data_IF_378438586254
#
_entry.id   IF_378438586254
#
_cell.length_a   1.000
_cell.length_b   1.000
_cell.length_c   1.000
_cell.angle_alpha   90.00
_cell.angle_beta   90.00
_cell.angle_gamma   90.00
#
_symmetry.space_group_name_H-M   'P 1'
#
loop_
_entity.id
_entity.type
_entity.pdbx_description
1 polymer ?
2 polymer ?
3 non-polymer ?
4 non-polymer ?
5 water ?
#
# COMPACT_ATOMS: atom_id res chain seq x y z
N UNK A 33 23.04 0.92 13.83
CA UNK A 33 21.66 0.45 13.59
C UNK A 33 21.45 -0.02 12.16
N UNK A 34 20.84 -1.20 11.98
CA UNK A 34 20.57 -1.81 10.67
C UNK A 34 19.52 -1.03 9.90
N UNK A 35 19.54 -1.17 8.57
CA UNK A 35 18.58 -0.48 7.71
C UNK A 35 17.16 -0.99 7.97
N UNK A 36 17.00 -2.31 8.21
CA UNK A 36 15.70 -2.94 8.49
C UNK A 36 15.11 -2.44 9.82
N UNK A 37 15.96 -2.23 10.85
CA UNK A 37 15.50 -1.74 12.16
C UNK A 37 15.01 -0.28 12.07
N UNK A 38 15.57 0.49 11.11
CA UNK A 38 15.18 1.88 10.85
C UNK A 38 13.80 1.95 10.17
N UNK A 39 13.45 0.91 9.41
CA UNK A 39 12.15 0.79 8.74
C UNK A 39 11.12 0.28 9.76
N UNK A 40 11.57 -0.53 10.71
CA UNK A 40 10.73 -1.08 11.77
C UNK A 40 10.26 0.03 12.73
N UNK A 41 11.19 0.86 13.20
CA UNK A 41 10.93 1.93 14.16
C UNK A 41 9.90 2.97 13.64
N UNK A 42 9.79 3.15 12.30
CA UNK A 42 8.88 4.13 11.68
C UNK A 42 7.53 3.53 11.24
N UNK A 43 7.19 2.33 11.76
CA UNK A 43 5.92 1.66 11.48
C UNK A 43 4.77 2.53 12.01
N UNK A 44 3.80 2.95 11.16
CA UNK A 44 2.71 3.81 11.64
C UNK A 44 1.81 3.15 12.70
N UNK A 45 1.27 3.99 13.62
CA UNK A 45 0.36 3.56 14.67
C UNK A 45 -0.98 3.08 14.10
N UNK A 46 -1.66 2.18 14.84
CA UNK A 46 -2.96 1.62 14.49
C UNK A 46 -4.03 2.70 14.68
N UNK A 47 -4.79 3.01 13.63
CA UNK A 47 -5.83 4.03 13.72
C UNK A 47 -7.18 3.37 13.88
N UNK A 48 -8.07 4.02 14.62
CA UNK A 48 -9.44 3.55 14.79
C UNK A 48 -10.35 4.18 13.74
N UNK A 49 -11.41 3.49 13.35
CA UNK A 49 -12.34 3.96 12.32
C UNK A 49 -13.42 4.93 12.83
N UNK A 50 -13.82 4.79 14.10
CA UNK A 50 -14.89 5.58 14.70
C UNK A 50 -16.26 5.05 14.30
N UNK A 51 -16.31 3.73 13.98
CA UNK A 51 -17.50 3.01 13.56
C UNK A 51 -18.35 2.60 14.77
N UNK A 52 -19.56 3.18 14.87
CA UNK A 52 -20.52 2.93 15.93
C UNK A 52 -21.21 1.58 15.68
N UNK A 53 -20.75 0.53 16.38
CA UNK A 53 -21.29 -0.83 16.26
C UNK A 53 -22.79 -0.98 16.63
N UNK A 54 -23.35 -0.05 17.44
CA UNK A 54 -24.75 -0.09 17.89
C UNK A 54 -25.75 0.12 16.74
N UNK A 55 -25.37 0.94 15.75
CA UNK A 55 -26.15 1.22 14.53
C UNK A 55 -25.91 0.02 13.56
N UNK A 56 -26.95 -0.53 12.87
CA UNK A 56 -26.70 -1.68 11.97
C UNK A 56 -25.78 -1.39 10.78
N UNK A 57 -25.24 -2.47 10.17
CA UNK A 57 -24.31 -2.39 9.03
C UNK A 57 -24.99 -2.14 7.70
N UNK A 58 -24.24 -1.54 6.77
CA UNK A 58 -24.63 -1.29 5.37
C UNK A 58 -23.34 -1.12 4.56
N UNK A 59 -23.36 -1.47 3.27
CA UNK A 59 -22.18 -1.34 2.41
C UNK A 59 -21.70 0.12 2.31
N UNK A 60 -22.63 1.04 2.00
CA UNK A 60 -22.42 2.48 1.85
C UNK A 60 -21.76 3.08 3.10
N UNK A 61 -22.30 2.77 4.29
CA UNK A 61 -21.79 3.21 5.60
C UNK A 61 -20.34 2.77 5.79
N UNK A 62 -20.07 1.45 5.60
CA UNK A 62 -18.74 0.84 5.75
C UNK A 62 -17.74 1.42 4.73
N UNK A 63 -18.14 1.49 3.44
CA UNK A 63 -17.28 2.03 2.38
C UNK A 63 -16.91 3.49 2.60
N UNK A 64 -17.90 4.31 3.07
CA UNK A 64 -17.71 5.73 3.41
C UNK A 64 -16.72 5.87 4.58
N UNK A 65 -16.94 5.13 5.68
CA UNK A 65 -16.07 5.12 6.87
C UNK A 65 -14.64 4.72 6.48
N UNK A 66 -14.49 3.74 5.58
CA UNK A 66 -13.18 3.25 5.14
C UNK A 66 -12.42 4.26 4.28
N UNK A 67 -13.14 5.05 3.46
CA UNK A 67 -12.55 6.12 2.64
C UNK A 67 -11.99 7.20 3.56
N UNK A 68 -12.80 7.65 4.55
CA UNK A 68 -12.41 8.65 5.54
C UNK A 68 -11.17 8.21 6.33
N UNK A 69 -11.14 6.94 6.78
CA UNK A 69 -10.02 6.31 7.48
C UNK A 69 -8.80 6.21 6.53
N UNK A 70 -9.04 5.92 5.25
CA UNK A 70 -8.02 5.82 4.21
C UNK A 70 -7.21 7.10 4.04
N UNK A 71 -7.89 8.25 4.16
CA UNK A 71 -7.28 9.57 4.08
C UNK A 71 -6.31 9.78 5.23
N UNK A 72 -6.73 9.40 6.45
CA UNK A 72 -5.91 9.45 7.67
C UNK A 72 -4.76 8.47 7.59
N UNK A 73 -4.93 7.31 6.91
CA UNK A 73 -3.85 6.32 6.71
C UNK A 73 -2.81 6.92 5.77
N UNK A 74 -3.29 7.63 4.73
CA UNK A 74 -2.44 8.25 3.73
C UNK A 74 -1.70 9.47 4.25
N UNK A 75 -2.31 10.24 5.16
CA UNK A 75 -1.63 11.37 5.80
C UNK A 75 -0.41 10.82 6.62
N UNK A 76 -0.58 9.67 7.29
CA UNK A 76 0.45 8.99 8.08
C UNK A 76 1.51 8.37 7.17
N UNK A 77 1.13 7.99 5.93
CA UNK A 77 2.02 7.41 4.92
C UNK A 77 3.05 8.43 4.44
N UNK A 78 2.66 9.72 4.39
CA UNK A 78 3.59 10.82 4.02
C UNK A 78 4.69 10.94 5.11
N UNK A 79 4.27 10.93 6.38
CA UNK A 79 5.15 11.02 7.54
C UNK A 79 6.11 9.81 7.51
N UNK A 80 5.57 8.62 7.19
CA UNK A 80 6.30 7.35 7.08
C UNK A 80 7.39 7.42 6.00
N UNK A 81 7.00 7.77 4.74
CA UNK A 81 7.89 7.88 3.58
C UNK A 81 9.06 8.83 3.82
N UNK A 82 8.78 10.01 4.45
CA UNK A 82 9.77 11.03 4.79
C UNK A 82 10.87 10.52 5.71
N UNK A 83 10.54 9.53 6.56
CA UNK A 83 11.48 8.95 7.51
C UNK A 83 12.26 7.73 6.96
N UNK A 84 11.93 7.26 5.72
CA UNK A 84 12.62 6.15 5.06
C UNK A 84 14.00 6.66 4.60
N UNK A 85 15.11 6.07 5.08
CA UNK A 85 16.43 6.54 4.64
C UNK A 85 16.60 6.61 3.12
N UNK A 86 16.99 7.79 2.65
CA UNK A 86 17.22 8.07 1.24
C UNK A 86 16.07 8.74 0.50
N UNK A 87 14.81 8.56 0.99
CA UNK A 87 13.62 9.12 0.36
C UNK A 87 13.62 10.66 0.27
N UNK A 88 13.98 11.35 1.38
CA UNK A 88 14.02 12.82 1.42
C UNK A 88 15.15 13.43 0.57
N UNK A 89 16.04 12.60 0.03
CA UNK A 89 17.13 13.03 -0.85
C UNK A 89 16.71 13.12 -2.33
N UNK A 90 15.59 12.47 -2.69
CA UNK A 90 15.00 12.53 -4.03
C UNK A 90 14.39 13.92 -4.24
N UNK A 91 14.26 14.36 -5.50
CA UNK A 91 13.64 15.66 -5.82
C UNK A 91 12.22 15.68 -5.24
N UNK A 92 11.77 16.84 -4.69
CA UNK A 92 10.44 16.95 -4.10
C UNK A 92 9.33 16.42 -5.02
N UNK A 93 9.45 16.68 -6.34
CA UNK A 93 8.51 16.22 -7.37
C UNK A 93 8.43 14.69 -7.42
N UNK A 94 9.60 14.01 -7.28
CA UNK A 94 9.72 12.54 -7.29
C UNK A 94 9.07 11.94 -6.04
N UNK A 95 9.17 12.64 -4.90
CA UNK A 95 8.58 12.23 -3.61
C UNK A 95 7.06 12.18 -3.73
N UNK A 96 6.46 13.24 -4.33
CA UNK A 96 5.03 13.36 -4.59
C UNK A 96 4.57 12.27 -5.56
N UNK A 97 5.35 12.07 -6.65
CA UNK A 97 5.12 11.09 -7.71
C UNK A 97 5.06 9.66 -7.17
N UNK A 98 6.03 9.29 -6.32
CA UNK A 98 6.11 7.95 -5.74
C UNK A 98 4.94 7.63 -4.83
N UNK A 99 4.56 8.59 -3.96
CA UNK A 99 3.40 8.42 -3.06
C UNK A 99 2.08 8.38 -3.84
N UNK A 100 1.96 9.17 -4.93
CA UNK A 100 0.76 9.22 -5.77
C UNK A 100 0.50 7.90 -6.50
N UNK A 101 1.55 7.26 -7.03
CA UNK A 101 1.45 5.95 -7.68
C UNK A 101 1.15 4.82 -6.69
N UNK A 102 1.95 4.73 -5.62
CA UNK A 102 2.00 3.62 -4.66
C UNK A 102 0.94 3.58 -3.57
N UNK A 103 0.23 4.68 -3.33
CA UNK A 103 -0.78 4.82 -2.27
C UNK A 103 -1.62 3.53 -1.98
N UNK A 104 -2.27 2.97 -3.00
CA UNK A 104 -3.09 1.75 -2.87
C UNK A 104 -2.25 0.48 -2.64
N UNK A 105 -1.02 0.41 -3.21
CA UNK A 105 -0.11 -0.73 -3.00
C UNK A 105 0.32 -0.80 -1.54
N UNK A 106 0.63 0.38 -0.96
CA UNK A 106 1.04 0.53 0.44
C UNK A 106 -0.10 0.13 1.38
N UNK A 107 -1.32 0.61 1.12
CA UNK A 107 -2.47 0.36 1.97
C UNK A 107 -2.99 -1.07 1.89
N UNK A 108 -2.98 -1.69 0.71
CA UNK A 108 -3.43 -3.07 0.54
C UNK A 108 -2.47 -4.04 1.24
N UNK A 109 -1.15 -3.78 1.10
CA UNK A 109 -0.10 -4.61 1.68
C UNK A 109 -0.05 -4.47 3.21
N UNK A 110 -0.16 -3.24 3.72
CA UNK A 110 -0.17 -3.02 5.17
C UNK A 110 -1.40 -3.66 5.82
N UNK A 111 -2.57 -3.55 5.16
CA UNK A 111 -3.81 -4.17 5.63
C UNK A 111 -3.67 -5.70 5.60
N UNK A 112 -3.09 -6.24 4.52
CA UNK A 112 -2.84 -7.67 4.34
C UNK A 112 -2.00 -8.24 5.45
N UNK A 113 -0.93 -7.50 5.86
CA UNK A 113 -0.06 -7.87 6.97
C UNK A 113 -0.86 -7.88 8.27
N UNK A 114 -1.56 -6.75 8.57
CA UNK A 114 -2.37 -6.59 9.78
C UNK A 114 -3.44 -7.69 9.93
N UNK A 115 -4.07 -8.07 8.79
CA UNK A 115 -5.08 -9.12 8.74
C UNK A 115 -4.46 -10.51 8.91
N UNK A 116 -3.24 -10.70 8.38
CA UNK A 116 -2.48 -11.97 8.47
C UNK A 116 -1.98 -12.23 9.90
N UNK A 117 -1.68 -11.16 10.65
CA UNK A 117 -1.24 -11.30 12.05
C UNK A 117 -2.40 -11.61 13.01
N UNK A 118 -3.66 -11.43 12.55
CA UNK A 118 -4.89 -11.75 13.28
C UNK A 118 -5.64 -12.95 12.64
N UNK A 119 -4.91 -13.77 11.82
CA UNK A 119 -5.42 -14.97 11.16
C UNK A 119 -5.41 -16.20 12.13
N UNK A 120 -6.04 -17.38 11.83
CA UNK A 120 -6.76 -17.80 10.61
C UNK A 120 -7.95 -16.91 10.26
N UNK A 121 -7.85 -16.22 9.11
CA UNK A 121 -8.79 -15.23 8.57
C UNK A 121 -8.48 -15.00 7.07
N UNK A 122 -9.47 -14.82 6.14
CA UNK A 122 -10.94 -14.80 6.18
C UNK A 122 -11.56 -13.51 6.79
N UNK A 123 -10.71 -12.60 7.32
CA UNK A 123 -11.11 -11.30 7.88
C UNK A 123 -10.17 -10.20 7.41
N UNK A 124 -10.70 -8.97 7.28
CA UNK A 124 -9.92 -7.80 6.92
C UNK A 124 -9.94 -6.85 8.10
N UNK A 125 -8.78 -6.71 8.78
CA UNK A 125 -8.64 -5.89 9.97
C UNK A 125 -8.26 -4.46 9.58
N UNK A 126 -9.26 -3.71 9.08
CA UNK A 126 -9.12 -2.31 8.66
C UNK A 126 -8.76 -1.42 9.85
N UNK A 127 -9.41 -1.64 10.99
CA UNK A 127 -9.20 -0.91 12.24
C UNK A 127 -9.70 -1.84 13.37
N UNK A 128 -9.28 -1.68 14.65
CA UNK A 128 -9.79 -2.59 15.69
C UNK A 128 -11.31 -2.51 15.91
N UNK A 129 -11.92 -1.36 15.61
CA UNK A 129 -13.37 -1.16 15.75
C UNK A 129 -14.13 -1.39 14.43
N UNK A 130 -13.44 -1.91 13.38
CA UNK A 130 -14.08 -2.19 12.10
C UNK A 130 -13.35 -3.30 11.33
N UNK A 131 -13.73 -4.56 11.64
CA UNK A 131 -13.20 -5.76 11.01
C UNK A 131 -14.26 -6.34 10.05
N UNK A 132 -13.88 -6.55 8.77
CA UNK A 132 -14.80 -7.10 7.78
C UNK A 132 -14.77 -8.61 7.93
N UNK A 133 -15.88 -9.15 8.46
CA UNK A 133 -16.07 -10.58 8.72
C UNK A 133 -16.84 -11.28 7.58
N UNK A 134 -17.13 -12.58 7.76
CA UNK A 134 -17.89 -13.39 6.80
C UNK A 134 -19.32 -12.86 6.59
N UNK A 135 -19.97 -12.36 7.67
CA UNK A 135 -21.32 -11.77 7.64
C UNK A 135 -21.28 -10.41 6.91
N UNK A 136 -20.21 -9.62 7.12
CA UNK A 136 -20.02 -8.32 6.47
C UNK A 136 -19.66 -8.47 5.00
N UNK A 137 -19.05 -9.62 4.65
CA UNK A 137 -18.68 -9.97 3.28
C UNK A 137 -19.92 -10.27 2.43
N UNK A 138 -21.04 -10.70 3.05
CA UNK A 138 -22.29 -11.02 2.34
C UNK A 138 -23.03 -9.77 1.86
N UNK A 139 -22.75 -8.60 2.48
CA UNK A 139 -23.35 -7.30 2.13
C UNK A 139 -23.17 -6.99 0.64
N UNK A 140 -24.18 -6.38 -0.04
CA UNK A 140 -24.07 -6.13 -1.49
C UNK A 140 -22.82 -5.36 -1.90
N UNK A 141 -22.10 -5.87 -2.93
CA UNK A 141 -20.86 -5.33 -3.53
C UNK A 141 -19.64 -5.32 -2.60
N UNK A 142 -19.77 -5.84 -1.37
CA UNK A 142 -18.67 -5.87 -0.40
C UNK A 142 -17.57 -6.84 -0.78
N UNK A 143 -17.96 -8.09 -1.14
CA UNK A 143 -17.01 -9.15 -1.50
C UNK A 143 -16.15 -8.79 -2.72
N UNK A 144 -16.79 -8.27 -3.78
CA UNK A 144 -16.15 -7.88 -5.03
C UNK A 144 -14.90 -7.03 -4.87
N UNK A 145 -14.88 -6.16 -3.83
CA UNK A 145 -13.73 -5.31 -3.54
C UNK A 145 -12.79 -5.97 -2.51
N UNK A 146 -13.37 -6.59 -1.46
CA UNK A 146 -12.66 -7.26 -0.35
C UNK A 146 -11.76 -8.41 -0.80
N UNK A 147 -12.16 -9.15 -1.86
CA UNK A 147 -11.45 -10.32 -2.39
C UNK A 147 -10.01 -10.02 -2.85
N UNK A 148 -9.75 -8.79 -3.34
CA UNK A 148 -8.43 -8.37 -3.79
C UNK A 148 -7.52 -8.13 -2.56
N UNK A 149 -8.13 -7.64 -1.46
CA UNK A 149 -7.46 -7.40 -0.21
C UNK A 149 -7.19 -8.75 0.46
N UNK A 150 -8.19 -9.66 0.41
CA UNK A 150 -8.08 -11.01 0.98
C UNK A 150 -6.99 -11.86 0.30
N UNK A 151 -6.73 -11.62 -1.01
CA UNK A 151 -5.66 -12.28 -1.77
C UNK A 151 -4.28 -11.98 -1.16
N UNK A 152 -4.06 -10.73 -0.69
CA UNK A 152 -2.79 -10.25 -0.10
C UNK A 152 -2.48 -10.98 1.21
N UNK A 153 -3.44 -11.00 2.16
CA UNK A 153 -3.30 -11.68 3.45
C UNK A 153 -3.19 -13.19 3.30
N UNK A 154 -3.80 -13.76 2.25
CA UNK A 154 -3.75 -15.19 1.93
C UNK A 154 -2.37 -15.59 1.42
N UNK A 155 -1.72 -14.68 0.66
CA UNK A 155 -0.39 -14.90 0.11
C UNK A 155 0.72 -14.77 1.16
N UNK A 156 0.59 -13.80 2.10
CA UNK A 156 1.55 -13.61 3.20
C UNK A 156 1.48 -14.81 4.15
N UNK A 157 0.28 -15.40 4.30
CA UNK A 157 0.02 -16.58 5.12
C UNK A 157 0.59 -17.85 4.45
N UNK A 158 0.29 -18.07 3.16
CA UNK A 158 0.76 -19.21 2.36
C UNK A 158 2.30 -19.26 2.33
N UNK A 159 2.94 -18.10 2.13
CA UNK A 159 4.40 -17.99 2.06
C UNK A 159 5.08 -17.79 3.43
N UNK A 160 4.29 -17.70 4.54
CA UNK A 160 4.74 -17.49 5.93
C UNK A 160 5.78 -16.38 6.01
N UNK A 161 5.37 -15.20 5.54
CA UNK A 161 6.19 -14.00 5.48
C UNK A 161 6.52 -13.46 6.88
N UNK A 162 7.81 -13.13 7.09
CA UNK A 162 8.32 -12.58 8.34
C UNK A 162 8.19 -11.05 8.38
N UNK A 163 8.34 -10.46 9.56
CA UNK A 163 8.25 -9.02 9.83
C UNK A 163 9.31 -8.28 9.04
N UNK A 164 10.56 -8.74 9.10
CA UNK A 164 11.70 -8.13 8.39
C UNK A 164 11.49 -8.13 6.86
N UNK A 165 11.07 -9.28 6.31
CA UNK A 165 10.76 -9.43 4.88
C UNK A 165 9.64 -8.47 4.47
N UNK A 166 8.57 -8.38 5.29
CA UNK A 166 7.40 -7.50 5.10
C UNK A 166 7.80 -6.02 5.02
N UNK A 167 8.64 -5.55 5.96
CA UNK A 167 9.13 -4.18 6.05
C UNK A 167 9.92 -3.79 4.81
N UNK A 168 10.76 -4.72 4.31
CA UNK A 168 11.57 -4.54 3.11
C UNK A 168 10.68 -4.45 1.89
N UNK A 169 9.67 -5.33 1.83
CA UNK A 169 8.68 -5.42 0.75
C UNK A 169 7.79 -4.19 0.64
N UNK A 170 7.33 -3.65 1.80
CA UNK A 170 6.47 -2.45 1.84
C UNK A 170 7.23 -1.22 1.32
N UNK A 171 8.52 -1.09 1.67
CA UNK A 171 9.35 0.03 1.18
C UNK A 171 9.52 -0.12 -0.34
N UNK A 172 9.74 -1.36 -0.84
CA UNK A 172 9.89 -1.65 -2.27
C UNK A 172 8.63 -1.36 -3.07
N UNK A 173 7.45 -1.42 -2.41
CA UNK A 173 6.17 -1.09 -3.02
C UNK A 173 6.02 0.41 -3.20
N UNK A 174 6.65 1.22 -2.34
CA UNK A 174 6.67 2.68 -2.50
C UNK A 174 7.48 3.03 -3.79
N UNK A 175 8.47 2.17 -4.13
CA UNK A 175 9.38 2.34 -5.27
C UNK A 175 9.07 1.37 -6.43
N UNK A 176 7.80 0.92 -6.57
CA UNK A 176 7.39 -0.05 -7.60
C UNK A 176 6.96 0.55 -8.94
N UNK A 177 6.65 1.86 -9.00
CA UNK A 177 6.28 2.53 -10.25
C UNK A 177 6.96 3.87 -10.37
N UNK A 178 7.19 4.31 -11.62
CA UNK A 178 7.86 5.56 -12.01
C UNK A 178 7.11 6.16 -13.20
N UNK A 179 7.31 7.45 -13.59
CA UNK A 179 6.64 7.96 -14.80
C UNK A 179 7.27 7.39 -16.07
N UNK A 180 6.55 7.49 -17.21
CA UNK A 180 6.97 7.04 -18.53
C UNK A 180 8.39 7.54 -18.92
N UNK A 181 8.67 8.85 -18.65
CA UNK A 181 9.94 9.52 -18.94
C UNK A 181 10.97 9.36 -17.82
N UNK A 182 10.54 8.76 -16.70
CA UNK A 182 11.37 8.53 -15.53
C UNK A 182 11.26 9.65 -14.51
N UNK A 183 12.11 9.58 -13.48
CA UNK A 183 12.16 10.56 -12.39
C UNK A 183 13.27 11.61 -12.61
N UNK A 184 13.20 12.73 -11.88
CA UNK A 184 14.19 13.80 -11.92
C UNK A 184 15.52 13.32 -11.32
N UNK A 185 15.44 12.51 -10.24
CA UNK A 185 16.56 11.90 -9.52
C UNK A 185 16.50 10.36 -9.76
N UNK A 186 16.47 9.93 -11.04
CA UNK A 186 16.36 8.53 -11.45
C UNK A 186 17.55 7.66 -11.02
N UNK A 187 18.78 8.20 -11.16
CA UNK A 187 20.03 7.52 -10.82
C UNK A 187 20.05 7.20 -9.33
N UNK A 188 19.72 8.20 -8.49
CA UNK A 188 19.64 8.10 -7.04
C UNK A 188 18.53 7.11 -6.64
N UNK A 189 17.37 7.16 -7.32
CA UNK A 189 16.22 6.26 -7.10
C UNK A 189 16.63 4.80 -7.32
N UNK A 190 17.27 4.52 -8.47
CA UNK A 190 17.75 3.18 -8.86
C UNK A 190 18.76 2.65 -7.86
N UNK A 191 19.57 3.55 -7.26
CA UNK A 191 20.55 3.25 -6.23
C UNK A 191 19.83 2.90 -4.90
N UNK A 192 18.79 3.68 -4.52
CA UNK A 192 17.97 3.46 -3.32
C UNK A 192 17.16 2.14 -3.46
N UNK A 193 16.58 1.89 -4.65
CA UNK A 193 15.79 0.69 -4.91
C UNK A 193 16.65 -0.57 -4.78
N UNK A 194 17.88 -0.55 -5.36
CA UNK A 194 18.85 -1.65 -5.29
C UNK A 194 19.23 -1.95 -3.84
N UNK A 195 19.38 -0.90 -3.02
CA UNK A 195 19.70 -0.97 -1.61
C UNK A 195 18.61 -1.75 -0.83
N UNK A 196 17.33 -1.43 -1.08
CA UNK A 196 16.22 -2.11 -0.40
C UNK A 196 15.95 -3.52 -0.96
N UNK A 197 16.36 -3.79 -2.22
CA UNK A 197 16.27 -5.12 -2.85
C UNK A 197 17.23 -6.05 -2.08
N UNK A 198 18.45 -5.53 -1.80
CA UNK A 198 19.51 -6.20 -1.04
C UNK A 198 19.08 -6.40 0.42
N UNK A 199 18.33 -5.42 0.98
CA UNK A 199 17.82 -5.52 2.35
C UNK A 199 16.87 -6.70 2.49
N UNK A 200 15.99 -6.90 1.46
CA UNK A 200 15.05 -8.02 1.40
C UNK A 200 15.81 -9.36 1.39
N UNK A 201 16.91 -9.40 0.64
CA UNK A 201 17.79 -10.56 0.54
C UNK A 201 18.34 -10.99 1.89
N UNK A 202 18.77 -10.02 2.74
CA UNK A 202 19.29 -10.26 4.10
C UNK A 202 18.22 -10.90 5.00
N UNK A 203 16.95 -10.46 4.89
CA UNK A 203 15.82 -11.01 5.65
C UNK A 203 15.47 -12.47 5.23
N UNK A 204 15.81 -12.84 3.98
CA UNK A 204 15.60 -14.20 3.43
C UNK A 204 16.66 -15.18 3.99
N UNK A 205 17.94 -14.74 4.07
CA UNK A 205 19.10 -15.51 4.56
C UNK A 205 18.90 -15.92 6.04
N UNK A 206 18.28 -15.02 6.83
CA UNK A 206 17.97 -15.18 8.26
C UNK A 206 17.03 -16.37 8.57
N UNK A 207 16.22 -16.81 7.58
CA UNK A 207 15.28 -17.93 7.71
C UNK A 207 16.00 -19.30 7.78
N UNK A 208 17.35 -19.29 7.65
CA UNK A 208 18.26 -20.43 7.71
C UNK A 208 17.81 -21.59 6.79
N UNK A 209 17.99 -21.35 5.50
CA UNK A 209 17.71 -22.30 4.44
C UNK A 209 18.87 -22.34 3.47
N UNK A 210 19.06 -23.46 2.76
CA UNK A 210 20.15 -23.59 1.80
C UNK A 210 19.94 -22.67 0.59
N UNK A 211 21.04 -22.21 -0.04
CA UNK A 211 21.06 -21.29 -1.17
C UNK A 211 20.02 -21.56 -2.28
N UNK A 212 19.66 -22.85 -2.51
CA UNK A 212 18.64 -23.26 -3.50
C UNK A 212 17.26 -22.74 -3.09
N UNK A 213 16.93 -22.85 -1.78
CA UNK A 213 15.69 -22.35 -1.17
C UNK A 213 15.73 -20.83 -1.02
N UNK A 214 16.96 -20.26 -0.85
CA UNK A 214 17.19 -18.82 -0.75
C UNK A 214 16.86 -18.15 -2.07
N UNK A 215 17.17 -18.82 -3.20
CA UNK A 215 16.82 -18.33 -4.53
C UNK A 215 15.30 -18.48 -4.71
N UNK A 216 14.75 -19.63 -4.27
CA UNK A 216 13.33 -19.97 -4.35
C UNK A 216 12.45 -18.94 -3.62
N UNK A 217 12.81 -18.58 -2.36
CA UNK A 217 12.09 -17.60 -1.54
C UNK A 217 12.09 -16.22 -2.16
N UNK A 218 13.25 -15.77 -2.69
CA UNK A 218 13.38 -14.46 -3.34
C UNK A 218 12.50 -14.39 -4.58
N UNK A 219 12.49 -15.47 -5.38
CA UNK A 219 11.67 -15.63 -6.57
C UNK A 219 10.20 -15.54 -6.14
N UNK A 220 9.82 -16.25 -5.06
CA UNK A 220 8.47 -16.30 -4.50
C UNK A 220 8.00 -14.93 -3.98
N UNK A 221 8.80 -14.26 -3.13
CA UNK A 221 8.48 -12.96 -2.54
C UNK A 221 8.40 -11.85 -3.56
N UNK A 222 9.33 -11.81 -4.54
CA UNK A 222 9.34 -10.78 -5.60
C UNK A 222 8.19 -11.00 -6.61
N UNK A 223 7.65 -12.25 -6.68
CA UNK A 223 6.50 -12.60 -7.52
C UNK A 223 5.25 -11.99 -6.87
N UNK A 224 5.18 -12.02 -5.52
CA UNK A 224 4.07 -11.40 -4.78
C UNK A 224 4.13 -9.89 -4.97
N UNK A 225 5.36 -9.30 -4.96
CA UNK A 225 5.56 -7.87 -5.20
C UNK A 225 5.05 -7.48 -6.58
N UNK A 226 5.40 -8.27 -7.61
CA UNK A 226 4.96 -8.07 -8.99
C UNK A 226 3.43 -8.18 -9.11
N UNK A 227 2.81 -9.16 -8.40
CA UNK A 227 1.36 -9.41 -8.40
C UNK A 227 0.55 -8.31 -7.68
N UNK A 228 1.22 -7.42 -6.92
CA UNK A 228 0.57 -6.29 -6.26
C UNK A 228 0.03 -5.27 -7.29
N UNK A 229 0.74 -5.11 -8.43
CA UNK A 229 0.36 -4.25 -9.56
C UNK A 229 -1.06 -4.61 -10.07
N UNK A 230 -1.38 -5.91 -10.11
CA UNK A 230 -2.68 -6.42 -10.55
C UNK A 230 -3.75 -6.23 -9.49
N UNK A 231 -3.41 -6.42 -8.19
CA UNK A 231 -4.30 -6.25 -7.03
C UNK A 231 -4.81 -4.80 -7.03
N UNK A 232 -3.88 -3.85 -7.18
CA UNK A 232 -4.10 -2.42 -7.20
C UNK A 232 -4.95 -2.03 -8.39
N UNK A 233 -4.62 -2.54 -9.60
CA UNK A 233 -5.38 -2.30 -10.84
C UNK A 233 -6.84 -2.76 -10.69
N UNK A 234 -7.07 -3.89 -10.00
CA UNK A 234 -8.40 -4.44 -9.74
C UNK A 234 -9.17 -3.58 -8.71
N UNK A 235 -8.50 -3.17 -7.61
CA UNK A 235 -9.09 -2.32 -6.56
C UNK A 235 -9.42 -0.92 -7.11
N UNK A 236 -8.52 -0.35 -7.95
CA UNK A 236 -8.68 1.00 -8.52
C UNK A 236 -9.82 1.11 -9.53
N UNK A 237 -10.23 -0.01 -10.16
CA UNK A 237 -11.36 -0.03 -11.09
C UNK A 237 -12.64 0.40 -10.38
N UNK A 238 -12.98 -0.24 -9.24
CA UNK A 238 -14.17 0.12 -8.46
C UNK A 238 -14.00 1.45 -7.72
N UNK A 239 -12.79 1.74 -7.21
CA UNK A 239 -12.50 2.99 -6.52
C UNK A 239 -12.68 4.23 -7.42
N UNK A 240 -12.11 4.23 -8.65
CA UNK A 240 -12.26 5.34 -9.60
C UNK A 240 -13.74 5.59 -9.98
N UNK A 241 -14.52 4.50 -10.18
CA UNK A 241 -15.94 4.52 -10.50
C UNK A 241 -16.78 5.14 -9.36
N UNK A 242 -16.52 4.79 -8.09
CA UNK A 242 -17.27 5.35 -6.95
C UNK A 242 -16.96 6.84 -6.76
N UNK A 243 -15.72 7.24 -7.08
CA UNK A 243 -15.27 8.64 -6.99
C UNK A 243 -15.90 9.50 -8.09
N UNK A 244 -15.89 9.02 -9.34
CA UNK A 244 -16.43 9.74 -10.50
C UNK A 244 -17.97 9.80 -10.54
N UNK A 245 -18.65 8.72 -10.09
CA UNK A 245 -20.12 8.70 -10.09
C UNK A 245 -20.66 9.39 -8.85
N UNK A 246 -20.89 10.71 -8.96
CA UNK A 246 -21.39 11.55 -7.87
C UNK A 246 -22.80 11.18 -7.41
N UNK A 247 -23.60 10.49 -8.28
CA UNK A 247 -24.95 10.01 -7.93
C UNK A 247 -24.92 8.84 -6.90
N UNK A 248 -23.74 8.22 -6.67
CA UNK A 248 -23.58 7.13 -5.71
C UNK A 248 -23.47 7.66 -4.26
N UNK A 249 -23.24 8.99 -4.10
CA UNK A 249 -23.07 9.72 -2.84
C UNK A 249 -21.98 9.12 -1.92
N UNK A 250 -20.92 8.55 -2.52
CA UNK A 250 -19.81 7.95 -1.79
C UNK A 250 -18.68 8.98 -1.66
N UNK A 251 -18.51 9.48 -0.43
CA UNK A 251 -17.55 10.52 -0.09
C UNK A 251 -16.12 10.00 0.12
N UNK A 252 -15.17 10.79 -0.35
CA UNK A 252 -13.73 10.58 -0.20
C UNK A 252 -13.17 11.81 0.49
N UNK A 253 -12.18 11.64 1.40
CA UNK A 253 -11.55 12.81 2.04
C UNK A 253 -10.62 13.54 1.07
N UNK A 254 -10.33 14.83 1.35
CA UNK A 254 -9.43 15.67 0.56
C UNK A 254 -8.12 14.93 0.10
N UNK A 255 -7.45 14.22 1.02
CA UNK A 255 -6.22 13.47 0.73
C UNK A 255 -6.42 12.40 -0.34
N UNK A 256 -7.49 11.60 -0.22
CA UNK A 256 -7.78 10.58 -1.22
C UNK A 256 -8.27 11.19 -2.51
N UNK A 257 -9.18 12.21 -2.42
CA UNK A 257 -9.72 12.93 -3.56
C UNK A 257 -8.59 13.52 -4.44
N UNK A 258 -7.55 14.10 -3.80
CA UNK A 258 -6.38 14.69 -4.43
C UNK A 258 -5.52 13.66 -5.17
N UNK A 259 -5.30 12.46 -4.58
CA UNK A 259 -4.53 11.36 -5.20
C UNK A 259 -5.24 10.81 -6.44
N UNK A 260 -6.55 10.51 -6.32
CA UNK A 260 -7.37 9.98 -7.42
C UNK A 260 -7.42 10.98 -8.59
N UNK A 261 -7.64 12.28 -8.30
CA UNK A 261 -7.70 13.38 -9.28
C UNK A 261 -6.41 13.45 -10.10
N UNK A 262 -5.26 13.23 -9.45
CA UNK A 262 -3.94 13.25 -10.09
C UNK A 262 -3.65 11.97 -10.90
N UNK A 263 -4.03 10.80 -10.35
CA UNK A 263 -3.77 9.47 -10.92
C UNK A 263 -4.61 9.10 -12.14
N UNK A 264 -5.94 9.41 -12.14
CA UNK A 264 -6.85 9.10 -13.25
C UNK A 264 -6.26 9.57 -14.61
N UNK A 265 -5.85 10.85 -14.80
CA UNK A 265 -5.25 11.27 -16.10
C UNK A 265 -3.96 10.53 -16.49
N UNK A 266 -3.13 10.14 -15.51
CA UNK A 266 -1.85 9.45 -15.74
C UNK A 266 -2.07 8.03 -16.28
N UNK A 267 -3.11 7.32 -15.76
CA UNK A 267 -3.50 5.98 -16.22
C UNK A 267 -4.15 6.07 -17.61
N UNK A 268 -4.80 7.22 -17.89
CA UNK A 268 -5.49 7.50 -19.15
C UNK A 268 -4.49 7.79 -20.29
N UNK A 269 -3.41 8.54 -20.00
CA UNK A 269 -2.38 8.92 -20.96
C UNK A 269 -1.17 7.95 -20.98
N UNK A 270 -1.29 6.84 -20.25
CA UNK A 270 -0.27 5.80 -20.16
C UNK A 270 1.00 6.22 -19.46
N UNK A 271 0.94 7.32 -18.70
CA UNK A 271 2.06 7.86 -17.96
C UNK A 271 2.32 7.07 -16.66
N UNK A 272 2.83 5.83 -16.81
CA UNK A 272 3.17 4.92 -15.70
C UNK A 272 4.07 3.77 -16.21
N UNK A 273 5.22 3.62 -15.58
CA UNK A 273 6.18 2.56 -15.86
C UNK A 273 6.24 1.71 -14.59
N UNK A 274 5.50 0.59 -14.60
CA UNK A 274 5.40 -0.38 -13.52
C UNK A 274 6.64 -1.25 -13.56
N UNK A 275 7.44 -1.22 -12.48
CA UNK A 275 8.66 -1.98 -12.40
C UNK A 275 8.37 -3.45 -12.05
N UNK A 276 8.98 -4.38 -12.81
CA UNK A 276 8.78 -5.82 -12.61
C UNK A 276 10.08 -6.56 -12.39
N UNK A 277 10.09 -7.45 -11.38
CA UNK A 277 11.24 -8.30 -11.05
C UNK A 277 11.35 -9.45 -12.03
N UNK A 278 10.20 -10.05 -12.41
CA UNK A 278 10.11 -11.16 -13.36
C UNK A 278 9.46 -10.72 -14.67
N UNK A 279 9.97 -11.24 -15.80
CA UNK A 279 9.46 -10.89 -17.14
C UNK A 279 8.84 -12.10 -17.83
N UNK B 2 -1.40 22.47 -7.54
CA UNK B 2 -2.24 21.39 -8.06
C UNK B 2 -2.59 20.39 -6.94
N UNK B 3 -1.58 19.64 -6.44
CA UNK B 3 -1.76 18.68 -5.34
C UNK B 3 -1.25 19.30 -4.03
N UNK B 4 -1.96 20.37 -3.61
CA UNK B 4 -1.77 21.24 -2.47
C UNK B 4 -1.52 20.53 -1.12
N UNK B 5 -2.41 19.60 -0.73
CA UNK B 5 -2.31 18.89 0.54
C UNK B 5 -1.04 18.04 0.63
N UNK B 6 -0.75 17.20 -0.39
CA UNK B 6 0.45 16.36 -0.45
C UNK B 6 1.76 17.18 -0.40
N UNK B 7 1.85 18.28 -1.20
CA UNK B 7 3.03 19.16 -1.22
C UNK B 7 3.23 19.77 0.16
N UNK B 8 2.13 20.22 0.81
CA UNK B 8 2.17 20.77 2.17
C UNK B 8 2.74 19.74 3.17
N UNK B 9 2.23 18.49 3.15
CA UNK B 9 2.65 17.41 4.04
C UNK B 9 4.11 17.00 3.87
N UNK B 10 4.65 17.10 2.64
CA UNK B 10 6.04 16.78 2.33
C UNK B 10 7.01 17.93 2.66
N UNK B 11 6.56 19.18 2.45
CA UNK B 11 7.32 20.42 2.65
C UNK B 11 7.43 20.81 4.12
N UNK B 12 6.36 20.58 4.92
CA UNK B 12 6.32 20.93 6.33
C UNK B 12 7.28 20.06 7.18
N UNK B 13 7.63 20.54 8.38
CA UNK B 13 8.48 19.80 9.31
C UNK B 13 7.55 18.99 10.22
N UNK B 14 7.86 17.68 10.40
CA UNK B 14 7.07 16.77 11.23
C UNK B 14 7.55 16.75 12.68
X LIG C 1 1.60 2.65 4.32
X LIG C 1 0.92 3.79 4.82
X LIG C 1 2.89 2.43 5.12
X LIG C 1 2.57 1.82 6.36
X LIG D 1 -9.84 4.24 -1.12
X LIG D 1 -10.55 2.92 -1.07
X LIG D 1 -10.80 -0.21 -0.08
X LIG D 1 -11.59 -1.32 0.04
X LIG D 1 -12.82 -1.18 0.66
X LIG D 1 -12.50 1.04 1.00
X LIG D 1 -14.93 -2.10 0.96
X LIG D 1 -8.56 1.68 1.72
X LIG D 1 -7.59 0.70 1.85
X LIG D 1 -8.46 2.03 4.05
X LIG D 1 -9.01 2.38 2.82
X LIG D 1 -8.65 2.47 5.38
X LIG D 1 -7.17 0.99 5.48
X LIG D 1 -6.07 0.33 6.06
X LIG D 1 -3.98 -0.94 7.30
X LIG D 1 -12.51 2.14 -2.30
X LIG D 1 -13.97 2.31 -2.39
X LIG D 1 -14.72 1.82 -3.58
X LIG D 1 -10.40 2.25 0.30
X LIG D 1 -11.24 1.01 0.41
X LIG D 1 -13.30 -0.02 1.14
X LIG D 1 -13.55 -2.38 0.74
X LIG D 1 -9.01 1.92 0.43
X LIG D 1 -7.02 0.34 3.05
X LIG D 1 -7.49 1.04 4.14
X LIG D 1 -7.87 1.83 6.24
X LIG D 1 -4.81 0.36 5.48
X LIG D 1 -3.77 -0.30 6.11
X LIG D 1 -5.23 -0.97 7.90
X LIG D 1 -6.27 -0.32 7.26
X LIG D 1 -2.97 -1.57 7.91
X LIG D 1 -11.92 3.09 -1.50
X LIG D 1 -11.92 1.22 -2.87
X LIG D 1 -14.87 1.13 -2.26
#
# INVERSE_FOLDING_TARGET
>A
GSIQQATTGVSQETSENPGDKTIVPATLPQLTPTLVSLLEVIEPEVLYAGYDSSVPDSTWRIMTTLNMLGGRQMIAAVKWAKAIPGFRNLHLDDQMTLLQYSWMSLMAFALGWRSYRQSSANLLCFAPDLIINEQRMTLPDMYDQCKHMLYVSSELHRLQVSYEEYLCMKTLLLLSSVPKDGLKSQELFDEIRMTYIKELGKAIVKREGNSSQNWQRFYQLTKLLDSMHEVVENLLNYCFQTFLDKTMSIEFPEMLAEIITNQIPKYSNGNIKKLLFHQK
>B
KENALLRYLLDKDD
>C hetero
1 EDO C1 O1 C2 O2
>D hetero
1 B9Q C1 C2 C7 C8 C9 C11 C13 C15 C16 C19 C20 C21 N23 C24 C27 C32 C34 C35 C4 C6 N10 O12 O14 C17 C18 N22 C25 C26 C28 C29 F30 N31 O33 C36
#
